data_IF_851711469693
#
_entry.id   IF_851711469693
#
_cell.length_a   1.000
_cell.length_b   1.000
_cell.length_c   1.000
_cell.angle_alpha   90.00
_cell.angle_beta   90.00
_cell.angle_gamma   90.00
#
_symmetry.space_group_name_H-M   'P 1'
#
loop_
_entity.id
_entity.type
_entity.pdbx_description
1 polymer ?
#
# COMPACT_ATOMS: atom_id res chain seq x y z
N UNK A 1 -5.82 29.15 -5.93
CA UNK A 1 -5.18 27.64 -6.45
C UNK A 1 -4.00 27.86 -6.89
N UNK A 2 -3.20 28.17 -6.37
CA UNK A 2 -1.36 28.38 -7.24
C UNK A 2 -0.56 27.69 -7.11
N UNK A 3 -1.09 26.32 -5.90
CA UNK A 3 -0.22 24.99 -5.85
C UNK A 3 -1.02 23.98 -5.38
N UNK A 4 -1.02 22.98 -6.73
CA UNK A 4 -1.86 21.90 -6.43
C UNK A 4 -1.25 20.65 -6.22
N UNK A 5 0.14 21.07 -6.54
CA UNK A 5 1.19 19.78 -5.90
C UNK A 5 2.65 20.52 -5.00
N UNK A 6 2.62 19.86 -4.40
CA UNK A 6 4.03 20.49 -3.08
C UNK A 6 5.05 18.87 -3.54
N UNK A 7 6.40 19.20 -3.81
CA UNK A 7 7.64 18.46 -3.65
C UNK A 7 8.21 18.76 -2.21
N UNK A 8 8.30 17.89 -1.02
CA UNK A 8 9.13 18.41 0.00
C UNK A 8 10.06 17.40 0.41
N UNK A 9 11.25 17.40 0.40
CA UNK A 9 11.90 16.49 1.12
C UNK A 9 12.39 16.80 2.46
N UNK A 10 12.34 15.56 3.33
CA UNK A 10 13.12 15.52 4.62
C UNK A 10 14.09 14.31 4.40
N UNK A 11 14.95 14.51 5.30
CA UNK A 11 15.41 13.72 6.64
C UNK A 11 14.74 13.84 7.66
N UNK A 12 14.86 12.42 7.77
CA UNK A 12 13.68 12.03 9.08
C UNK A 12 13.85 11.30 9.68
N UNK A 13 14.15 11.79 11.46
CA UNK A 13 14.39 10.41 12.05
C UNK A 13 12.42 10.89 13.35
N UNK A 14 11.71 10.04 12.58
CA UNK A 14 10.65 9.96 13.47
C UNK A 14 9.94 9.20 14.38
N UNK A 15 10.77 9.08 15.83
CA UNK A 15 10.60 8.38 16.86
C UNK A 15 8.89 8.64 17.04
N UNK A 16 9.21 10.10 17.66
CA UNK A 16 7.79 10.84 18.63
C UNK A 16 6.55 10.50 17.69
N UNK A 17 6.72 11.17 16.47
CA UNK A 17 5.46 11.44 15.66
C UNK A 17 4.90 10.29 15.30
N UNK A 18 5.77 8.69 15.02
CA UNK A 18 5.03 7.54 14.82
C UNK A 18 3.85 7.14 16.17
N UNK A 19 4.58 7.54 17.32
CA UNK A 19 3.77 7.24 18.76
C UNK A 19 2.55 7.47 18.33
N UNK A 20 2.60 8.89 17.99
CA UNK A 20 1.16 10.01 18.33
C UNK A 20 0.27 9.18 17.10
N UNK A 21 0.81 8.80 15.89
CA UNK A 21 0.10 8.62 14.72
C UNK A 21 -0.83 7.01 14.84
N UNK A 22 0.31 6.30 15.49
CA UNK A 22 -0.43 5.07 16.02
C UNK A 22 -1.11 5.22 17.11
N UNK A 23 -1.21 5.94 18.26
CA UNK A 23 -2.25 6.37 19.19
C UNK A 23 -3.58 6.99 18.60
N UNK A 24 -3.19 7.62 17.86
CA UNK A 24 -4.49 8.36 16.58
C UNK A 24 -5.19 7.14 16.39
N UNK A 25 -4.69 6.49 15.56
CA UNK A 25 -4.89 5.31 15.19
C UNK A 25 -5.81 4.55 15.73
N UNK A 26 -5.00 3.83 16.72
CA UNK A 26 -6.31 3.32 17.74
C UNK A 26 -6.87 3.47 18.69
N UNK A 27 -6.99 4.83 18.79
CA UNK A 27 -8.11 5.77 19.14
C UNK A 27 -9.72 5.61 18.39
N UNK A 28 -9.21 6.22 16.97
CA UNK A 28 -10.19 5.91 16.12
C UNK A 28 -10.97 4.55 15.91
N UNK A 29 -10.01 3.71 15.94
CA UNK A 29 -10.41 2.27 15.73
C UNK A 29 -10.90 1.21 16.94
N UNK A 30 -11.10 2.74 17.98
CA UNK A 30 -11.48 2.12 19.74
C UNK A 30 -10.57 0.79 20.15
N UNK A 31 -9.00 0.63 19.87
CA UNK A 31 -8.62 -0.25 20.46
C UNK A 31 -8.27 0.40 21.64
N UNK A 32 -8.34 1.53 22.18
CA UNK A 32 -7.86 2.60 23.59
C UNK A 32 -8.37 3.38 23.28
N UNK A 33 -8.53 4.30 24.31
CA UNK A 33 -9.83 5.03 24.90
C UNK A 33 -8.68 6.59 25.27
N UNK A 34 -7.53 6.44 25.76
CA UNK A 34 -6.99 7.60 26.26
C UNK A 34 -5.33 7.48 25.46
N UNK A 35 -4.65 7.05 26.18
CA UNK A 35 -2.84 6.93 25.94
C UNK A 35 -2.53 5.57 25.73
N UNK A 36 -1.67 5.58 24.62
CA UNK A 36 -1.02 4.50 24.21
C UNK A 36 -0.28 3.52 24.85
N UNK A 37 0.11 3.68 26.19
CA UNK A 37 0.55 2.91 27.11
C UNK A 37 -0.38 3.00 28.38
N UNK A 38 -1.66 3.11 28.04
CA UNK A 38 -2.80 3.00 29.29
C UNK A 38 -3.14 1.49 29.57
N UNK A 39 -2.54 0.36 28.12
CA UNK A 39 -2.77 -1.16 28.80
C UNK A 39 -1.18 -1.69 28.43
N UNK A 40 -0.02 -1.05 29.11
CA UNK A 40 1.05 -1.23 28.93
C UNK A 40 2.05 -1.42 28.02
N UNK A 41 3.35 -1.46 28.07
CA UNK A 41 4.50 -1.08 26.91
C UNK A 41 4.13 -2.41 25.37
N UNK A 42 3.93 -3.62 25.84
CA UNK A 42 3.72 -4.71 25.15
C UNK A 42 2.84 -4.63 24.42
N UNK A 43 0.83 -3.90 25.23
CA UNK A 43 -0.04 -3.47 24.05
C UNK A 43 0.56 -2.00 23.18
N UNK A 44 1.64 -1.10 23.85
CA UNK A 44 1.69 -0.14 23.07
C UNK A 44 2.37 -0.28 21.23
N UNK A 45 3.57 -1.41 21.84
CA UNK A 45 4.14 -2.20 20.79
C UNK A 45 3.68 -2.84 19.84
N UNK A 46 2.38 -3.42 20.00
CA UNK A 46 1.54 -4.33 19.18
C UNK A 46 0.77 -3.23 18.71
N UNK A 47 0.19 -1.93 19.15
CA UNK A 47 -0.22 -0.67 18.32
C UNK A 47 0.67 -0.50 17.31
N UNK A 48 1.84 -0.35 17.57
CA UNK A 48 2.46 0.43 16.77
C UNK A 48 2.59 -1.01 15.62
N UNK A 49 2.88 -2.39 15.91
CA UNK A 49 3.28 -2.85 14.64
C UNK A 49 1.82 -3.25 13.99
N UNK A 50 0.80 -2.66 14.39
CA UNK A 50 -0.60 -2.72 13.84
C UNK A 50 -0.44 -1.32 12.99
N UNK A 51 0.11 -0.30 13.45
CA UNK A 51 -0.19 0.80 12.56
C UNK A 51 0.67 0.82 11.19
N UNK A 52 1.56 -0.03 11.28
CA UNK A 52 2.26 -0.66 10.03
C UNK A 52 1.80 -1.10 9.13
N UNK A 53 1.06 -1.92 9.84
CA UNK A 53 0.51 -3.31 8.84
C UNK A 53 -0.95 -2.63 8.26
N UNK A 54 -1.65 -1.83 9.09
CA UNK A 54 -2.32 -0.67 8.80
C UNK A 54 -2.42 -0.13 7.29
N UNK A 55 -0.91 0.47 7.03
CA UNK A 55 -0.49 0.83 6.07
C UNK A 55 0.39 -0.38 4.86
N UNK A 56 0.08 -1.29 5.46
CA UNK A 56 0.96 -2.60 4.08
C UNK A 56 2.38 -2.35 4.01
N UNK A 57 2.99 -1.98 5.40
CA UNK A 57 4.41 -1.83 5.68
C UNK A 57 5.04 -2.84 6.77
N UNK A 58 6.20 -3.12 6.48
CA UNK A 58 6.41 -4.32 7.80
C UNK A 58 6.88 -3.13 8.89
N UNK A 59 6.77 -3.68 9.91
CA UNK A 59 7.86 -3.09 11.24
C UNK A 59 9.04 -2.08 10.56
N UNK A 60 8.98 -1.12 11.31
CA UNK A 60 10.76 -0.22 11.37
C UNK A 60 10.88 0.34 9.80
N UNK A 61 10.41 0.33 8.29
CA UNK A 61 10.46 0.10 7.51
C UNK A 61 11.25 1.87 7.69
N UNK A 62 12.67 1.96 6.36
CA UNK A 62 12.97 3.21 6.16
C UNK A 62 11.97 4.67 6.66
N UNK A 63 12.89 5.48 6.60
CA UNK A 63 12.15 6.80 7.24
C UNK A 63 11.24 7.36 6.31
N UNK A 64 11.70 7.48 4.97
CA UNK A 64 10.76 7.93 4.23
C UNK A 64 9.15 7.19 3.79
N UNK A 65 9.27 5.72 4.38
CA UNK A 65 8.16 5.13 3.96
C UNK A 65 7.15 5.36 5.31
N UNK A 66 7.96 5.25 6.69
CA UNK A 66 7.64 5.67 7.62
C UNK A 66 7.16 7.32 7.42
N UNK A 67 7.47 8.09 7.22
CA UNK A 67 6.99 9.78 7.05
C UNK A 67 5.85 9.54 6.38
N UNK A 68 5.86 8.76 5.01
CA UNK A 68 4.35 8.46 4.40
C UNK A 68 3.55 8.51 5.19
N UNK A 69 3.55 7.15 5.99
CA UNK A 69 2.33 6.62 7.00
C UNK A 69 1.55 7.83 7.85
N UNK A 70 2.86 7.79 8.25
CA UNK A 70 2.35 9.09 9.39
C UNK A 70 1.77 10.83 8.54
N UNK A 71 1.97 10.58 7.72
CA UNK A 71 1.72 12.36 7.19
C UNK A 71 0.63 11.24 6.55
N UNK A 72 -0.28 10.29 5.81
CA UNK A 72 -1.51 10.21 5.90
C UNK A 72 -2.28 9.99 6.96
N UNK A 73 -2.00 9.66 8.41
CA UNK A 73 -2.62 9.48 9.67
C UNK A 73 -2.90 10.97 9.89
N UNK A 74 -1.92 12.09 9.67
CA UNK A 74 -1.93 13.48 10.20
C UNK A 74 -3.25 14.31 9.04
N UNK A 75 -3.20 13.80 7.70
CA UNK A 75 -3.88 14.56 6.62
C UNK A 75 -5.04 13.96 6.65
N UNK A 76 -5.32 12.73 7.49
CA UNK A 76 -6.96 12.14 7.79
C UNK A 76 -7.90 13.22 8.81
N UNK A 77 -6.75 14.18 9.30
CA UNK A 77 -7.60 14.79 10.56
C UNK A 77 -8.57 16.03 9.48
N UNK A 78 -8.07 16.07 8.23
CA UNK A 78 -8.12 17.69 7.72
C UNK A 78 -9.33 17.47 6.65
N UNK A 79 -10.21 17.88 6.45
CA UNK A 79 -11.49 17.96 5.85
C UNK A 79 -11.16 18.13 3.79
N UNK A 80 -10.63 17.31 3.69
CA UNK A 80 -9.78 16.84 2.54
C UNK A 80 -9.60 15.73 2.26
N UNK A 81 -9.37 15.51 0.91
CA UNK A 81 -9.35 14.37 -0.09
C UNK A 81 -7.88 14.44 -0.24
N UNK A 82 -6.73 13.33 0.99
CA UNK A 82 -5.22 13.65 0.74
C UNK A 82 -5.04 11.97 -0.29
N UNK A 83 -3.96 12.16 -0.50
CA UNK A 83 -3.52 11.01 -0.95
C UNK A 83 -1.86 11.30 -1.03
N UNK A 84 -0.87 10.16 -0.60
CA UNK A 84 0.25 10.20 -0.34
C UNK A 84 0.87 9.06 -0.90
N UNK A 85 2.06 9.17 -1.88
CA UNK A 85 2.61 8.86 -2.53
C UNK A 85 4.21 8.95 -1.91
N UNK A 86 4.81 7.67 -1.94
CA UNK A 86 6.08 6.73 -1.35
C UNK A 86 6.90 6.15 -2.05
N UNK A 87 8.10 6.52 -2.79
CA UNK A 87 8.55 5.90 -3.90
C UNK A 87 9.91 5.21 -3.01
N UNK A 88 10.36 3.75 -3.69
CA UNK A 88 11.57 3.68 -2.77
C UNK A 88 12.35 2.67 -4.11
N UNK A 89 13.39 3.31 -4.45
CA UNK A 89 14.64 2.76 -5.27
C UNK A 89 15.17 1.73 -5.20
N UNK A 90 15.17 1.39 -3.41
CA UNK A 90 15.70 0.25 -3.08
C UNK A 90 14.99 -1.27 -3.19
N UNK A 91 13.30 -0.79 -2.97
CA UNK A 91 12.55 -2.04 -3.68
C UNK A 91 11.92 -1.86 -4.41
N UNK A 92 11.93 -0.96 -5.28
CA UNK A 92 11.62 -0.63 -6.86
C UNK A 92 9.65 -0.17 -6.65
N UNK A 93 9.73 0.40 -5.49
CA UNK A 93 8.10 0.47 -4.94
C UNK A 93 7.47 1.57 -4.94
N UNK A 94 6.56 2.16 -5.69
CA UNK A 94 5.80 3.10 -5.57
C UNK A 94 4.33 3.06 -4.77
N UNK A 95 4.35 3.12 -3.79
CA UNK A 95 3.09 3.22 -2.40
C UNK A 95 2.10 4.50 -2.72
N UNK A 96 0.60 4.02 -2.95
CA UNK A 96 0.22 5.25 -2.76
C UNK A 96 -1.16 4.74 -1.78
N UNK A 97 -1.31 5.79 -0.49
CA UNK A 97 -2.07 5.85 0.57
C UNK A 97 -3.11 6.87 0.58
N UNK A 98 -4.27 6.57 0.49
CA UNK A 98 -5.83 6.95 -0.13
C UNK A 98 -6.66 6.98 0.44
N UNK A 99 -7.32 7.59 0.73
CA UNK A 99 -9.11 7.52 1.10
C UNK A 99 -9.61 5.64 0.83
N UNK A 100 -9.05 5.64 -0.74
CA UNK A 100 -9.82 4.30 -0.94
C UNK A 100 -8.99 3.00 -0.13
N UNK A 101 -8.08 3.27 0.46
CA UNK A 101 -6.50 1.83 1.22
C UNK A 101 -5.60 2.24 0.64
N UNK A 102 -4.72 1.34 0.58
CA UNK A 102 -3.70 1.11 -0.17
C UNK A 102 -2.99 0.36 -0.75
N UNK A 103 -2.48 0.62 -2.02
CA UNK A 103 -1.85 0.19 -2.87
C UNK A 103 -0.42 0.47 -3.73
N UNK A 104 0.63 -0.90 -3.83
CA UNK A 104 1.70 -0.85 -4.32
C UNK A 104 2.26 -0.98 -5.34
N UNK A 105 2.65 -0.48 -6.25
CA UNK A 105 3.02 -0.50 -7.59
C UNK A 105 4.52 -1.30 -7.28
N UNK A 106 4.92 -2.13 -8.13
CA UNK A 106 6.28 -2.60 -8.35
C UNK A 106 6.93 -3.44 -9.59
N UNK A 107 8.12 -3.11 -9.97
CA UNK A 107 8.72 -3.68 -11.02
C UNK A 107 9.05 -5.46 -11.40
N UNK A 108 8.03 -6.20 -11.68
CA UNK A 108 8.09 -7.32 -11.22
C UNK A 108 8.59 -7.87 -13.08
N UNK A 109 9.37 -9.30 -13.02
CA UNK A 109 9.42 -9.98 -13.85
C UNK A 109 8.63 -11.19 -14.02
N UNK A 110 8.79 -10.96 -15.94
CA UNK A 110 7.34 -12.13 -16.05
C UNK A 110 8.01 -12.92 -17.11
N UNK A 111 7.62 -14.10 -17.38
CA UNK A 111 8.44 -14.91 -18.28
C UNK A 111 7.23 -14.54 -19.72
N UNK A 112 7.66 -14.95 -20.80
CA UNK A 112 6.73 -14.94 -21.92
C UNK A 112 5.61 -15.41 -21.70
N UNK A 113 5.71 -16.98 -21.70
CA UNK A 113 4.74 -17.83 -21.22
C UNK A 113 3.21 -17.20 -20.30
N UNK A 114 4.36 -16.54 -19.04
CA UNK A 114 3.24 -15.99 -18.03
C UNK A 114 2.09 -15.26 -19.03
N UNK A 115 3.34 -14.17 -19.81
CA UNK A 115 2.07 -12.95 -20.42
C UNK A 115 1.62 -13.40 -21.21
N UNK A 116 1.99 -14.40 -22.32
CA UNK A 116 1.30 -14.89 -23.36
C UNK A 116 -0.20 -15.44 -22.59
N UNK A 117 -0.11 -15.69 -21.77
CA UNK A 117 -0.98 -16.94 -21.02
C UNK A 117 -2.40 -16.29 -20.47
N UNK A 118 -1.71 -15.00 -19.78
CA UNK A 118 -2.51 -13.76 -19.15
C UNK A 118 -3.19 -12.78 -20.01
N UNK A 119 -2.46 -12.70 -21.29
CA UNK A 119 -3.23 -12.18 -22.49
C UNK A 119 -4.25 -12.43 -23.09
N UNK A 120 -4.30 -13.92 -23.40
CA UNK A 120 -4.85 -14.58 -23.67
C UNK A 120 -6.46 -14.91 -23.01
N UNK A 121 -6.01 -15.19 -22.01
CA UNK A 121 -7.00 -15.25 -20.86
C UNK A 121 -8.20 -13.37 -21.04
N UNK A 122 -7.38 -12.52 -21.26
CA UNK A 122 -7.75 -11.06 -21.16
C UNK A 122 -7.80 -10.87 -22.46
N UNK A 123 -8.35 -11.55 -23.66
CA UNK A 123 -8.36 -11.69 -25.06
C UNK A 123 -7.56 -10.54 -25.83
N UNK A 124 -6.18 -10.51 -25.60
CA UNK A 124 -5.18 -9.71 -26.08
C UNK A 124 -3.82 -10.86 -26.70
N UNK A 125 -3.60 -10.55 -27.95
CA UNK A 125 -2.50 -11.31 -27.98
C UNK A 125 -0.84 -10.70 -27.82
N UNK A 126 0.20 -11.94 -27.70
CA UNK A 126 1.69 -11.12 -26.55
C UNK A 126 2.32 -10.21 -27.65
N UNK A 127 1.82 -9.89 -29.01
CA UNK A 127 2.45 -8.87 -28.88
C UNK A 127 1.53 -7.41 -28.80
N UNK A 128 -0.15 -7.24 -28.65
CA UNK A 128 -0.48 -6.44 -27.59
C UNK A 128 -0.10 -6.25 -25.97
N UNK A 129 0.03 -7.13 -25.41
CA UNK A 129 0.95 -7.32 -24.23
C UNK A 129 2.09 -6.45 -24.11
N UNK A 130 3.19 -7.11 -24.86
CA UNK A 130 4.31 -7.00 -24.98
C UNK A 130 4.71 -5.07 -25.47
N UNK A 131 3.24 -4.84 -26.30
CA UNK A 131 3.12 -3.22 -26.34
C UNK A 131 3.07 -2.19 -24.99
N UNK A 132 2.00 -2.69 -24.74
CA UNK A 132 1.00 -1.48 -23.96
C UNK A 132 1.37 -1.59 -22.14
N UNK A 133 2.27 -2.93 -21.92
CA UNK A 133 2.03 -3.25 -20.43
C UNK A 133 3.89 -3.80 -20.27
N UNK A 134 5.02 -3.95 -21.07
CA UNK A 134 5.79 -4.45 -20.65
C UNK A 134 6.76 -2.90 -20.69
N UNK A 135 7.44 -2.30 -19.71
CA UNK A 135 8.27 -1.65 -19.30
C UNK A 135 9.62 -1.66 -19.88
N UNK A 136 10.16 -2.60 -19.99
CA UNK A 136 11.47 -3.40 -20.45
C UNK A 136 11.60 -4.74 -21.22
N UNK A 137 11.89 -5.15 -22.63
CA UNK A 137 11.47 -6.13 -23.19
C UNK A 137 13.38 -6.41 -23.88
N UNK A 138 13.67 -7.40 -22.72
CA UNK A 138 14.63 -7.81 -23.00
C UNK A 138 15.83 -8.83 -24.12
N UNK A 139 14.41 -8.67 -25.00
CA UNK A 139 14.68 -9.65 -25.90
C UNK A 139 13.69 -11.11 -26.23
N UNK A 140 13.69 -11.84 -26.97
CA UNK A 140 12.64 -12.99 -27.30
C UNK A 140 13.67 -14.00 -26.44
N UNK A 141 12.42 -15.08 -25.83
CA UNK A 141 12.73 -15.49 -25.02
C UNK A 141 13.20 -15.15 -23.89
N UNK A 142 13.39 -14.03 -23.04
CA UNK A 142 13.68 -13.12 -22.40
C UNK A 142 12.74 -12.83 -20.97
N UNK A 143 12.94 -12.89 -20.02
CA UNK A 143 12.28 -12.20 -19.14
C UNK A 143 11.66 -10.83 -19.48
N UNK A 144 10.66 -10.54 -19.56
CA UNK A 144 9.48 -8.97 -19.61
C UNK A 144 9.90 -8.38 -18.48
N UNK A 145 9.83 -7.17 -18.02
CA UNK A 145 9.30 -6.20 -16.80
C UNK A 145 7.88 -5.54 -17.04
N UNK A 146 7.15 -5.98 -16.23
CA UNK A 146 5.95 -5.31 -16.01
C UNK A 146 5.21 -4.23 -15.02
N UNK A 147 5.16 -3.31 -14.74
CA UNK A 147 4.42 -2.57 -13.29
C UNK A 147 3.44 -4.15 -12.67
N UNK A 148 3.12 -4.35 -11.60
CA UNK A 148 2.72 -4.94 -10.98
C UNK A 148 1.85 -4.40 -10.00
N UNK A 149 0.60 -4.69 -9.72
CA UNK A 149 0.17 -3.65 -8.36
C UNK A 149 -0.91 -4.36 -7.58
N UNK A 150 -0.45 -4.25 -6.22
CA UNK A 150 -1.50 -5.17 -5.23
C UNK A 150 -2.26 -4.13 -4.52
N UNK A 151 -3.13 -4.40 -4.56
CA UNK A 151 -4.18 -3.29 -3.96
C UNK A 151 -4.58 -3.88 -2.48
N UNK A 152 -4.86 -3.31 -1.12
CA UNK A 152 -5.46 -4.19 -0.13
C UNK A 152 -6.35 -3.35 0.52
N UNK A 153 -7.20 -4.18 1.10
CA UNK A 153 -8.62 -3.67 1.88
C UNK A 153 -8.68 -4.10 3.28
N UNK A 154 -9.17 -3.07 4.22
CA UNK A 154 -8.99 -3.26 5.26
C UNK A 154 -10.35 -4.40 5.69
N UNK A 155 -9.66 -4.99 6.63
CA UNK A 155 -10.49 -6.33 7.55
C UNK A 155 -11.43 -5.56 8.18
N UNK A 156 -12.51 -6.54 9.20
CA UNK A 156 -13.29 -5.98 10.22
C UNK A 156 -12.25 -5.33 11.06
N UNK A 157 -10.95 -5.76 11.90
CA UNK A 157 -10.31 -5.61 12.79
C UNK A 157 -9.49 -3.97 12.57
N UNK A 158 -9.33 -3.69 11.35
CA UNK A 158 -8.76 -1.98 10.87
C UNK A 158 -10.15 -0.99 10.19
N UNK A 159 -11.58 -1.39 10.71
CA UNK A 159 -12.24 -0.43 10.82
C UNK A 159 -13.46 -0.38 11.83
N UNK A 160 -13.38 0.88 12.08
CA UNK A 160 -14.24 1.66 13.48
C UNK A 160 -15.41 0.41 13.71
N UNK A 161 -15.55 0.13 15.27
CA UNK A 161 -16.56 -0.80 15.43
C UNK A 161 -18.04 -0.49 14.99
N UNK A 162 -19.01 -1.15 14.68
CA UNK A 162 -20.47 -0.46 14.65
C UNK A 162 -21.16 -0.21 15.76
N UNK A 163 -20.62 -1.17 17.22
CA UNK A 163 -21.32 -0.68 18.15
C UNK A 163 -20.28 0.13 18.77
N UNK A 164 -19.71 0.71 18.11
CA UNK A 164 -18.61 1.85 18.56
C UNK A 164 -18.08 1.67 19.99
N UNK A 165 -17.67 0.12 20.65
CA UNK A 165 -17.16 -0.37 21.99
C UNK A 165 -15.69 -0.50 21.53
N UNK A 166 -15.02 -0.43 23.12
CA UNK A 166 -13.96 -0.19 22.90
C UNK A 166 -13.22 -2.13 22.79
N UNK A 167 -12.32 -2.25 22.25
CA UNK A 167 -11.96 -3.64 21.40
C UNK A 167 -10.21 -4.08 21.78
N UNK A 168 -10.52 -5.37 22.12
CA UNK A 168 -8.47 -5.93 22.59
C UNK A 168 -7.89 -5.76 21.04
N UNK A 169 -7.16 -5.51 21.24
CA UNK A 169 -6.20 -5.82 19.93
C UNK A 169 -5.65 -7.47 20.07
N UNK A 170 -5.76 -7.93 18.68
CA UNK A 170 -5.14 -9.75 18.53
C UNK A 170 -4.01 -9.03 17.81
N UNK A 171 -2.86 -9.17 18.05
CA UNK A 171 -1.20 -9.43 17.31
C UNK A 171 -1.55 -10.52 16.20
N UNK A 172 -2.10 -11.54 15.97
CA UNK A 172 -1.84 -12.68 15.16
C UNK A 172 -3.58 -12.23 14.05
N UNK A 173 -4.29 -11.50 13.97
CA UNK A 173 -5.62 -11.19 13.05
C UNK A 173 -5.10 -10.20 12.46
N UNK A 174 -4.58 -10.76 10.54
CA UNK A 174 -4.99 -9.30 9.41
C UNK A 174 -5.43 -8.44 9.27
N UNK A 175 -5.02 -6.95 9.31
CA UNK A 175 -5.71 -5.95 9.14
C UNK A 175 -5.53 -6.04 7.87
N UNK A 176 -5.25 -6.41 6.95
CA UNK A 176 -5.46 -5.76 5.35
C UNK A 176 -5.47 -7.52 4.90
N UNK A 177 -6.57 -7.38 3.75
CA UNK A 177 -6.29 -8.56 2.80
C UNK A 177 -6.53 -8.18 0.94
N UNK A 178 -5.63 -8.94 0.83
CA UNK A 178 -5.50 -8.56 -1.12
C UNK A 178 -6.73 -8.50 -1.60
N UNK A 179 -6.92 -7.14 -2.23
CA UNK A 179 -8.48 -6.80 -2.59
C UNK A 179 -7.66 -6.78 -3.99
N UNK A 180 -6.78 -7.25 -4.40
CA UNK A 180 -6.87 -6.81 -6.24
C UNK A 180 -5.50 -7.01 -6.74
N UNK A 181 -4.79 -7.76 -7.55
CA UNK A 181 -3.46 -8.24 -8.21
C UNK A 181 -3.59 -8.15 -9.65
N UNK A 182 -2.45 -6.96 -10.51
CA UNK A 182 -2.90 -6.60 -11.51
C UNK A 182 -1.36 -6.47 -11.94
N UNK A 183 -1.25 -6.46 -13.61
CA UNK A 183 -0.55 -6.30 -14.55
C UNK A 183 -0.99 -4.44 -14.84
N UNK A 184 -0.25 -3.29 -14.67
CA UNK A 184 -0.61 -2.13 -15.22
C UNK A 184 -0.53 -1.75 -16.25
N UNK A 185 -1.32 -1.44 -17.38
CA UNK A 185 -1.02 -0.50 -18.60
C UNK A 185 0.02 0.24 -18.02
N UNK A 186 1.17 0.85 -19.07
CA UNK A 186 2.00 1.45 -19.39
C UNK A 186 1.67 3.34 -18.81
N UNK A 187 2.37 3.71 -18.27
CA UNK A 187 1.96 5.48 -18.41
C UNK A 187 1.03 6.10 -19.71
N UNK A 188 0.29 6.49 -19.73
CA UNK A 188 0.00 7.04 -20.94
C UNK A 188 -0.99 6.28 -21.81
N UNK A 189 -0.86 4.89 -21.43
CA UNK A 189 -1.77 4.13 -22.38
C UNK A 189 -3.04 3.70 -21.47
N UNK A 190 -4.19 4.75 -22.30
CA UNK A 190 -5.67 4.67 -21.68
C UNK A 190 -6.78 3.57 -22.07
N UNK A 191 -6.34 2.96 -23.28
CA UNK A 191 -7.35 1.76 -23.90
C UNK A 191 -7.26 0.73 -23.16
N UNK A 192 -6.32 -0.14 -22.77
CA UNK A 192 -6.63 -1.10 -22.29
C UNK A 192 -6.30 -1.27 -20.25
N UNK A 193 -7.16 -2.16 -20.24
CA UNK A 193 -7.45 -1.95 -18.58
C UNK A 193 -6.29 -2.88 -17.76
N UNK A 194 -6.15 -2.85 -16.77
CA UNK A 194 -5.35 -3.55 -15.65
C UNK A 194 -5.28 -5.12 -16.01
N UNK A 195 -4.75 -6.11 -16.17
CA UNK A 195 -5.04 -7.51 -16.03
C UNK A 195 -4.54 -8.13 -14.97
N UNK A 196 -5.67 -8.95 -14.44
CA UNK A 196 -5.69 -10.10 -13.13
C UNK A 196 -4.52 -10.98 -13.62
N UNK A 197 -3.58 -10.48 -12.08
CA UNK A 197 -2.54 -11.35 -12.03
C UNK A 197 -2.41 -12.04 -10.43
N UNK A 198 -2.82 -13.31 -10.18
CA UNK A 198 -2.40 -13.77 -8.77
C UNK A 198 -1.17 -14.41 -8.31
N UNK A 199 -0.29 -13.60 -7.53
CA UNK A 199 1.07 -14.27 -7.14
C UNK A 199 0.92 -14.22 -5.51
N UNK A 200 0.49 -13.44 -5.03
CA UNK A 200 0.24 -12.99 -3.68
C UNK A 200 -0.59 -14.25 -3.09
N UNK A 201 -0.03 -15.33 -2.01
CA UNK A 201 -0.40 -16.61 -1.49
C UNK A 201 -0.85 -17.44 -2.79
N UNK A 202 -0.82 -17.52 -3.95
CA UNK A 202 -0.37 -18.45 -4.81
C UNK A 202 0.49 -19.94 -4.56
#
# INVERSE_FOLDING_TARGET
>A
DRNRYGLSHFHVRIDWPIADAAEDLARHLRYISKDIHERGDKYAEDIQKKFFEYYCLPVMIGGRRTAAIVAAQYLKRLPCISTVYAGSSESRTLIRISERGVSKAVLMRFSEKELEQTGRENGLTLRAVKRNYVVENNGSGKDCLCIFQATYDYTVHSRPPEDGKLREIKPDLSWQSVGGQHILPLPGVYRYPPLPFNVIYS
#
